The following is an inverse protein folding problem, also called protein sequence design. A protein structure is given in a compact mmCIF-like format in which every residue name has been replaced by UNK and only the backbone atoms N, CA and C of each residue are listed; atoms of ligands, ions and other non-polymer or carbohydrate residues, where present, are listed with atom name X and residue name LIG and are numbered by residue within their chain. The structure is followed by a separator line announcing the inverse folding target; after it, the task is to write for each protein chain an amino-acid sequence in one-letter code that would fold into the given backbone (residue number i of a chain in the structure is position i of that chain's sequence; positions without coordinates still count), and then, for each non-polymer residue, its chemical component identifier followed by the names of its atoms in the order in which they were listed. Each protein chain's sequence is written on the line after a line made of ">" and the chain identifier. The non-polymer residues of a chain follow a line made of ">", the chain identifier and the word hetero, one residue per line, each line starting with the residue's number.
data_IF_242128702667
#
_entry.id   IF_242128702667
#
_cell.length_a   1.000
_cell.length_b   1.000
_cell.length_c   1.000
_cell.angle_alpha   90.00
_cell.angle_beta   90.00
_cell.angle_gamma   90.00
#
_symmetry.space_group_name_H-M   'P 1'
#
loop_
_entity.id
_entity.type
_entity.pdbx_description
1 polymer ?
#
# COMPACT_ATOMS: atom_id res chain seq x y z
N UNK A 1 -4.56 25.03 -7.22
CA UNK A 1 -4.38 23.96 -7.66
C UNK A 1 -2.52 23.67 -7.05
N UNK A 2 -2.02 22.87 -6.40
CA UNK A 2 -0.93 22.27 -6.43
C UNK A 2 -0.53 21.54 -7.20
N UNK A 3 0.16 21.63 -8.00
CA UNK A 3 0.75 20.27 -9.12
C UNK A 3 1.71 19.34 -8.35
N UNK A 4 1.78 17.84 -8.52
CA UNK A 4 2.57 16.86 -7.91
C UNK A 4 3.98 17.34 -8.86
N UNK A 5 4.65 17.66 -8.47
CA UNK A 5 6.01 17.16 -9.10
C UNK A 5 6.87 15.97 -9.06
N UNK A 6 6.97 15.52 -10.59
CA UNK A 6 6.78 14.17 -10.96
C UNK A 6 8.32 13.51 -10.38
N UNK A 7 9.11 14.67 -10.44
CA UNK A 7 10.54 14.54 -9.87
C UNK A 7 10.62 13.90 -8.55
N UNK A 8 9.45 13.87 -7.85
CA UNK A 8 9.33 13.45 -6.25
C UNK A 8 8.61 12.33 -6.24
N UNK A 9 8.25 11.30 -7.58
CA UNK A 9 7.56 9.91 -7.46
C UNK A 9 8.84 8.97 -7.29
N UNK A 10 8.93 8.39 -6.84
CA UNK A 10 9.75 7.24 -6.55
C UNK A 10 9.48 5.47 -6.63
N UNK A 11 9.62 4.77 -7.30
CA UNK A 11 9.37 3.27 -6.77
C UNK A 11 10.93 3.10 -5.57
N UNK A 12 9.95 2.05 -4.69
CA UNK A 12 10.74 2.03 -3.49
C UNK A 12 11.86 1.00 -3.81
N UNK A 13 11.53 0.32 -5.07
CA UNK A 13 12.92 -0.67 -5.67
C UNK A 13 14.00 -0.14 -6.15
N UNK A 14 13.43 1.13 -6.57
CA UNK A 14 15.06 2.11 -7.11
C UNK A 14 15.68 2.92 -5.94
N UNK A 15 14.89 2.81 -4.89
CA UNK A 15 15.77 3.58 -4.05
C UNK A 15 16.56 2.78 -2.58
N UNK A 16 17.98 2.93 -2.52
CA UNK A 16 18.70 2.40 -1.22
C UNK A 16 19.27 3.36 -0.48
N UNK A 17 18.55 3.80 0.62
CA UNK A 17 19.56 4.89 1.90
C UNK A 17 18.54 4.00 2.66
N UNK A 18 19.21 4.98 3.35
CA UNK A 18 19.19 4.62 5.18
C UNK A 18 17.45 5.11 5.73
N UNK A 19 17.06 6.34 4.96
CA UNK A 19 15.69 6.66 5.14
C UNK A 19 14.90 6.79 3.91
N UNK A 20 13.44 6.84 3.87
CA UNK A 20 13.04 7.73 3.04
C UNK A 20 13.11 8.91 3.02
N UNK A 21 13.41 9.92 1.33
CA UNK A 21 13.76 11.15 1.25
C UNK A 21 11.96 12.32 1.55
N UNK A 22 12.47 12.89 2.44
CA UNK A 22 10.93 14.08 2.57
C UNK A 22 10.89 14.84 1.62
N UNK A 23 9.53 14.31 1.72
CA UNK A 23 8.36 15.18 0.25
C UNK A 23 8.78 14.60 -1.01
N UNK A 24 8.62 13.08 -1.16
CA UNK A 24 8.72 11.90 -1.81
C UNK A 24 7.65 11.23 -2.02
N UNK A 25 6.95 10.93 -2.74
CA UNK A 25 6.18 9.48 -2.88
C UNK A 25 6.54 8.61 -3.46
N UNK A 26 6.51 6.93 -2.46
CA UNK A 26 7.07 5.92 -2.79
C UNK A 26 6.02 5.18 -3.03
N UNK A 27 6.15 4.48 -4.54
CA UNK A 27 5.23 3.45 -4.58
C UNK A 27 6.12 2.12 -4.27
N UNK A 28 5.32 1.21 -3.69
CA UNK A 28 5.77 -0.59 -3.42
C UNK A 28 4.66 -1.21 -3.73
N UNK A 29 4.50 -2.20 -4.57
CA UNK A 29 3.60 -3.23 -5.10
C UNK A 29 3.62 -4.40 -3.81
N UNK A 30 3.07 -4.99 -3.26
CA UNK A 30 3.05 -5.51 -1.94
C UNK A 30 3.60 -6.81 -1.80
N UNK A 31 3.84 -7.68 -3.40
CA UNK A 31 4.35 -8.48 -3.51
C UNK A 31 5.49 -8.64 -3.73
N UNK A 32 6.00 -7.37 -4.02
CA UNK A 32 7.71 -7.04 -3.82
C UNK A 32 8.18 -7.08 -2.47
N UNK A 33 7.72 -7.00 -1.92
CA UNK A 33 8.10 -7.09 -0.38
C UNK A 33 8.09 -8.33 0.19
N UNK A 34 7.55 -9.60 -0.59
CA UNK A 34 7.86 -11.26 -0.53
C UNK A 34 9.31 -11.19 0.46
N UNK A 35 9.69 -12.35 1.16
CA UNK A 35 10.42 -12.62 1.67
C UNK A 35 11.93 -13.23 0.99
N UNK A 36 11.90 -13.58 -0.31
CA UNK A 36 12.74 -13.69 -1.40
C UNK A 36 13.17 -12.33 -2.26
N UNK A 37 12.29 -11.49 -1.78
CA UNK A 37 12.94 -10.06 -2.78
C UNK A 37 14.54 -9.80 -2.57
N UNK A 38 14.78 -8.95 -3.84
CA UNK A 38 15.69 -8.12 -3.89
C UNK A 38 15.28 -6.90 -3.60
N UNK A 39 14.38 -6.80 -2.43
CA UNK A 39 14.10 -5.50 -2.05
C UNK A 39 14.34 -5.39 -0.63
N UNK A 40 15.40 -6.87 -0.54
CA UNK A 40 15.46 -6.76 1.31
C UNK A 40 17.61 -6.79 0.65
N UNK A 41 18.03 -6.15 1.77
CA UNK A 41 19.47 -6.23 2.28
C UNK A 41 19.93 -7.49 2.32
N UNK A 42 19.10 -7.94 3.54
CA UNK A 42 19.48 -9.42 4.14
C UNK A 42 17.94 -10.12 3.64
N UNK A 43 17.95 -11.17 3.30
CA UNK A 43 16.91 -12.55 3.20
C UNK A 43 16.53 -13.28 4.26
N UNK A 44 15.30 -13.50 4.48
CA UNK A 44 14.99 -14.58 5.28
C UNK A 44 15.29 -15.83 5.83
N UNK A 45 16.65 -16.83 4.57
CA UNK A 45 17.66 -17.16 5.16
C UNK A 45 19.18 -16.68 5.30
N UNK A 46 19.05 -15.47 5.58
CA UNK A 46 20.20 -14.74 6.00
C UNK A 46 21.10 -14.38 5.15
N UNK A 47 20.79 -15.07 3.66
CA UNK A 47 21.64 -14.56 2.32
C UNK A 47 21.69 -12.97 2.15
N UNK A 48 22.84 -12.44 1.94
CA UNK A 48 23.08 -10.81 1.79
C UNK A 48 22.60 -10.62 0.31
N UNK A 49 22.21 -9.38 0.23
CA UNK A 49 22.09 -8.96 -0.80
C UNK A 49 23.15 -7.50 -1.53
N UNK A 50 24.41 -8.32 -2.20
CA UNK A 50 25.72 -7.27 -2.42
C UNK A 50 25.37 -6.08 -3.32
N UNK A 51 23.84 -5.98 -3.21
CA UNK A 51 23.24 -4.88 -4.82
C UNK A 51 22.45 -3.73 -3.68
N UNK A 52 22.04 -3.95 -2.48
CA UNK A 52 21.81 -3.33 -1.38
C UNK A 52 22.09 -3.17 -0.40
N UNK A 53 22.11 -1.59 -0.01
CA UNK A 53 22.78 -1.63 1.74
C UNK A 53 21.98 -1.60 2.28
N UNK A 54 20.48 -1.09 2.17
CA UNK A 54 19.30 -0.79 3.06
C UNK A 54 18.19 -1.79 1.97
N UNK A 55 17.55 -2.34 3.30
CA UNK A 55 15.97 -3.14 2.82
C UNK A 55 15.32 -2.23 2.76
N UNK A 56 14.22 -2.77 1.71
CA UNK A 56 12.74 -1.70 1.71
C UNK A 56 12.64 -2.10 3.46
N UNK A 57 12.12 -2.96 4.25
CA UNK A 57 11.98 -2.94 5.39
C UNK A 57 12.60 -1.59 6.50
N UNK A 58 13.78 -2.03 6.51
CA UNK A 58 15.05 -0.81 7.10
C UNK A 58 15.02 0.01 6.93
N UNK A 59 14.19 0.57 5.37
CA UNK A 59 13.74 1.88 5.08
C UNK A 59 12.59 2.96 5.53
N UNK A 60 11.91 1.79 5.77
CA UNK A 60 10.33 2.47 6.19
C UNK A 60 10.82 2.10 7.80
N UNK A 61 11.00 1.36 8.57
CA UNK A 61 11.67 1.62 9.79
C UNK A 61 12.67 2.95 10.83
N UNK A 62 13.30 3.06 9.77
CA UNK A 62 14.01 4.02 9.96
C UNK A 62 13.37 5.38 9.63
N UNK A 63 12.86 5.49 8.64
CA UNK A 63 12.02 6.56 9.00
C UNK A 63 10.67 6.73 9.50
N UNK A 64 10.36 5.55 9.59
CA UNK A 64 9.35 5.82 10.82
C UNK A 64 9.72 6.17 12.13
N UNK A 65 10.97 5.88 12.75
CA UNK A 65 11.71 5.96 14.07
C UNK A 65 11.96 7.20 13.97
N UNK A 66 12.95 7.98 12.98
CA UNK A 66 13.52 9.11 12.56
C UNK A 66 12.38 10.65 12.59
N UNK A 67 11.66 9.89 11.74
CA UNK A 67 10.74 11.21 11.16
C UNK A 67 9.14 10.66 11.49
N UNK A 68 8.52 9.86 12.21
CA UNK A 68 7.33 10.07 11.72
C UNK A 68 6.14 10.21 11.72
N UNK A 69 6.20 11.89 12.49
CA UNK A 69 5.39 12.67 11.96
C UNK A 69 5.01 13.31 10.24
N UNK A 70 6.65 13.03 9.75
CA UNK A 70 6.32 13.38 8.54
C UNK A 70 5.84 11.54 7.56
N UNK A 71 5.72 11.14 8.16
CA UNK A 71 5.27 9.44 7.55
C UNK A 71 3.84 9.15 7.28
N UNK A 72 3.23 9.33 5.86
CA UNK A 72 1.63 8.48 5.64
C UNK A 72 1.91 7.56 4.45
N UNK A 73 1.37 6.43 5.54
CA UNK A 73 0.76 5.55 4.70
C UNK A 73 -0.46 5.86 3.68
N UNK A 74 -0.73 5.40 2.40
CA UNK A 74 -1.79 5.31 1.57
C UNK A 74 -2.14 3.94 1.06
N UNK A 75 -2.73 3.59 1.97
CA UNK A 75 -3.24 2.57 1.23
C UNK A 75 -4.47 1.69 0.26
N UNK A 76 -4.31 1.78 -0.96
CA UNK A 76 -5.39 1.38 -2.29
C UNK A 76 -5.51 -0.11 -1.81
N UNK A 77 -6.81 -0.42 -2.38
CA UNK A 77 -8.01 -1.28 -1.85
C UNK A 77 -7.67 -1.66 -0.41
N UNK A 78 -7.74 -0.87 0.36
CA UNK A 78 -7.56 -1.17 1.99
C UNK A 78 -8.36 -2.29 2.70
N UNK A 79 -9.56 -3.18 1.55
CA UNK A 79 -9.90 -4.10 1.94
C UNK A 79 -9.75 -4.88 1.97
N UNK A 80 -8.56 -5.04 1.02
CA UNK A 80 -7.87 -6.25 0.93
C UNK A 80 -6.57 -6.52 1.69
N UNK A 81 -6.49 -7.93 2.40
CA UNK A 81 -5.39 -8.04 3.07
C UNK A 81 -5.65 -7.19 4.51
N UNK A 82 -6.83 -6.44 4.93
CA UNK A 82 -6.76 -6.47 6.35
C UNK A 82 -7.68 -7.28 6.86
N UNK A 83 -7.02 -8.31 7.35
CA UNK A 83 -7.22 -9.67 8.16
C UNK A 83 -8.37 -10.51 7.49
N UNK A 84 -8.29 -11.31 6.93
CA UNK A 84 -8.35 -12.83 7.25
C UNK A 84 -8.37 -13.63 8.85
N UNK A 85 -9.35 -13.92 9.54
CA UNK A 85 -9.16 -14.69 10.62
C UNK A 85 -8.37 -15.75 11.10
N UNK A 86 -7.70 -16.43 10.11
CA UNK A 86 -7.08 -17.20 9.95
C UNK A 86 -5.31 -17.84 9.28
N UNK A 87 -5.03 -16.55 9.27
CA UNK A 87 -3.47 -16.51 9.38
C UNK A 87 -2.70 -16.03 10.45
N UNK A 88 -1.83 -16.67 11.26
CA UNK A 88 -1.13 -16.52 12.14
C UNK A 88 0.55 -15.63 11.34
N UNK A 89 -0.21 -15.28 10.75
CA UNK A 89 0.79 -13.95 9.69
C UNK A 89 0.47 -12.95 9.43
N UNK A 90 0.66 -11.64 10.12
CA UNK A 90 0.10 -10.45 9.61
C UNK A 90 0.88 -10.19 7.90
N UNK A 91 -0.38 -9.72 6.99
CA UNK A 91 -0.11 -9.46 6.16
C UNK A 91 0.99 -8.61 5.81
N UNK A 92 1.88 -8.36 4.80
CA UNK A 92 2.75 -7.04 4.56
C UNK A 92 2.23 -5.66 4.91
N UNK A 93 1.26 -5.40 4.49
CA UNK A 93 0.33 -3.79 4.83
C UNK A 93 0.48 -4.37 5.95
N UNK A 94 -0.43 -5.15 6.89
CA UNK A 94 -0.79 -4.75 8.07
C UNK A 94 0.27 -4.88 9.15
N UNK A 95 1.82 -5.39 8.27
CA UNK A 95 2.92 -5.44 9.29
C UNK A 95 3.32 -3.78 9.24
N UNK A 96 3.03 -3.31 7.99
CA UNK A 96 3.70 -1.80 7.53
C UNK A 96 2.27 -0.81 8.77
N UNK A 97 1.22 -1.21 8.79
CA UNK A 97 0.46 -0.60 9.56
C UNK A 97 0.23 -0.09 10.74
N UNK A 98 0.30 -1.94 11.10
CA UNK A 98 0.77 -2.08 12.90
C UNK A 98 1.73 -2.26 13.61
N UNK A 99 2.46 -2.21 13.10
CA UNK A 99 3.98 -2.63 13.23
C UNK A 99 4.20 -4.33 13.13
N UNK A 100 5.26 -4.96 14.13
CA UNK A 100 5.76 -6.06 14.47
C UNK A 100 6.61 -6.80 13.87
N UNK A 101 6.34 -8.09 13.87
CA UNK A 101 7.50 -9.06 13.05
C UNK A 101 7.27 -8.83 11.62
N UNK A 102 8.63 -8.87 10.50
CA UNK A 102 8.30 -8.56 9.27
C UNK A 102 8.55 -10.31 9.02
N UNK A 103 8.29 -10.52 7.47
CA UNK A 103 8.26 -11.59 6.92
C UNK A 103 9.89 -12.12 6.54
N UNK A 104 10.83 -11.49 7.25
CA UNK A 104 11.99 -11.65 7.20
C UNK A 104 12.95 -11.51 8.51
N UNK A 105 11.98 -11.49 9.58
CA UNK A 105 12.17 -11.52 10.95
C UNK A 105 13.16 -10.29 11.57
N UNK A 106 12.99 -9.25 10.65
CA UNK A 106 13.26 -7.68 11.82
C UNK A 106 12.06 -7.27 11.73
N UNK A 107 12.04 -6.23 13.30
CA UNK A 107 10.33 -5.21 13.21
C UNK A 107 10.32 -4.43 13.14
N UNK A 108 9.78 -4.01 12.95
CA UNK A 108 8.89 -2.94 12.05
C UNK A 108 7.29 -1.95 13.00
N UNK A 109 8.23 -0.74 13.46
CA UNK A 109 6.91 0.22 13.97
C UNK A 109 5.92 0.63 13.59
N UNK A 110 4.77 0.39 14.02
CA UNK A 110 3.51 0.76 13.59
C UNK A 110 3.42 2.23 12.82
N UNK A 111 3.01 2.29 11.45
CA UNK A 111 3.04 3.64 10.40
C UNK A 111 1.83 4.47 11.85
N UNK A 112 2.64 5.78 11.68
CA UNK A 112 1.94 6.23 12.48
C UNK A 112 0.50 7.19 11.97
N UNK A 113 0.43 7.64 10.66
CA UNK A 113 -0.85 7.81 9.91
C UNK A 113 -0.80 7.04 8.98
N UNK A 114 -2.25 6.48 8.60
CA UNK A 114 -2.69 5.78 7.62
C UNK A 114 -4.14 6.15 6.72
N UNK A 115 -3.84 5.93 5.46
CA UNK A 115 -4.84 6.79 4.65
C UNK A 115 -5.43 5.61 3.65
N UNK A 116 -6.42 4.70 4.27
CA UNK A 116 -6.97 4.32 3.42
C UNK A 116 -8.10 4.06 2.37
N UNK A 117 -7.95 3.62 1.20
CA UNK A 117 -8.54 4.29 0.10
C UNK A 117 -9.71 2.72 -0.36
N UNK A 118 -10.84 2.81 -0.37
CA UNK A 118 -11.71 1.48 -0.40
C UNK A 118 -12.97 1.71 -0.90
N UNK A 119 -13.75 0.80 -1.88
CA UNK A 119 -15.19 1.12 -2.32
C UNK A 119 -16.16 0.46 -1.00
N UNK A 120 -15.15 -0.54 -0.13
CA UNK A 120 -15.79 -1.11 1.03
C UNK A 120 -14.63 -1.21 2.40
N UNK A 121 -15.19 0.23 2.92
CA UNK A 121 -14.21 0.42 4.36
C UNK A 121 -14.67 -0.49 5.34
N UNK A 122 -15.36 -1.20 5.61
CA UNK A 122 -15.76 -1.98 6.52
C UNK A 122 -14.74 -2.57 7.43
N UNK A 123 -14.07 -3.51 6.30
CA UNK A 123 -13.24 -4.67 7.07
C UNK A 123 -11.96 -3.67 7.79
N UNK A 124 -11.39 -2.86 6.83
CA UNK A 124 -10.40 -1.88 7.08
C UNK A 124 -10.79 -0.53 8.48
N UNK A 125 -11.83 -0.21 8.48
CA UNK A 125 -12.33 0.50 9.79
C UNK A 125 -12.06 -0.47 11.12
N UNK A 126 -12.40 -2.24 10.92
CA UNK A 126 -12.49 -3.14 12.02
C UNK A 126 -11.19 -3.58 12.63
N UNK A 127 -10.38 -3.37 11.42
CA UNK A 127 -8.80 -3.89 11.64
C UNK A 127 -8.58 -2.46 12.04
N UNK A 128 -8.54 -1.41 11.82
CA UNK A 128 -8.12 0.10 12.52
C UNK A 128 -8.69 -0.01 14.30
N UNK A 129 -9.80 -0.38 14.40
CA UNK A 129 -10.03 -0.63 15.56
C UNK A 129 -9.59 -1.58 16.40
N UNK A 130 -9.53 -2.92 15.76
CA UNK A 130 -8.83 -3.97 16.64
C UNK A 130 -7.32 -3.73 16.67
N UNK A 131 -6.83 -2.50 16.44
CA UNK A 131 -5.27 -2.30 16.59
C UNK A 131 -5.58 -0.76 17.64
N UNK A 132 -6.09 -0.30 18.18
CA UNK A 132 -6.49 0.52 18.84
C UNK A 132 -6.40 1.95 18.45
N UNK A 133 -6.50 2.15 16.94
CA UNK A 133 -6.71 3.34 16.41
C UNK A 133 -7.62 4.13 16.45
N UNK A 134 -8.36 5.24 15.89
CA UNK A 134 -8.93 6.20 15.92
C UNK A 134 -9.25 6.17 14.70
N UNK A 135 -10.02 5.51 13.72
CA UNK A 135 -10.59 5.49 12.01
C UNK A 135 -11.20 6.78 12.14
N UNK A 136 -11.43 7.25 10.86
CA UNK A 136 -11.85 8.66 10.71
C UNK A 136 -12.60 8.19 9.23
N UNK A 137 -13.72 8.29 8.84
CA UNK A 137 -14.54 7.84 7.86
C UNK A 137 -14.99 8.96 6.85
N UNK A 138 -14.04 9.25 5.65
CA UNK A 138 -14.46 10.47 4.50
C UNK A 138 -15.41 9.84 3.49
N UNK A 139 -16.79 9.67 3.60
CA UNK A 139 -17.26 8.75 1.88
C UNK A 139 -17.85 10.43 1.19
N UNK A 140 -17.18 10.03 -0.14
CA UNK A 140 -17.66 10.82 -1.41
C UNK A 140 -18.74 9.67 -1.72
N UNK A 141 -19.82 10.67 -2.48
CA UNK A 141 -20.96 10.22 -2.40
C UNK A 141 -20.73 10.51 -4.22
N UNK A 142 -21.59 9.03 -4.53
CA UNK A 142 -21.60 8.68 -5.65
C UNK A 142 -22.14 9.68 -6.81
N UNK A 143 -22.56 10.57 -6.52
CA UNK A 143 -23.31 12.11 -7.13
C UNK A 143 -22.42 12.97 -7.16
N UNK A 144 -21.34 13.28 -6.36
CA UNK A 144 -20.26 14.41 -6.45
C UNK A 144 -18.95 13.16 -7.09
N UNK A 145 -18.92 12.20 -7.07
CA UNK A 145 -17.68 11.72 -8.48
C UNK A 145 -18.72 11.70 -10.00
N UNK A 146 -20.18 11.57 -9.58
CA UNK A 146 -20.24 12.09 -11.31
C UNK A 146 -19.98 13.71 -11.52
N UNK A 147 -20.29 14.28 -11.25
CA UNK A 147 -20.05 15.88 -11.41
C UNK A 147 -18.76 15.72 -11.47
N UNK A 148 -17.87 15.50 -11.31
CA UNK A 148 -16.79 15.37 -11.51
C UNK A 148 -15.84 14.76 -12.36
N UNK A 149 -16.81 14.17 -13.32
CA UNK A 149 -16.59 13.94 -14.46
C UNK A 149 -15.62 12.24 -14.74
N UNK A 150 -15.27 11.80 -13.19
CA UNK A 150 -14.72 10.50 -13.24
C UNK A 150 -15.42 9.52 -13.32
N UNK A 151 -16.63 9.59 -13.82
CA UNK A 151 -17.54 8.08 -13.85
C UNK A 151 -18.46 8.27 -15.07
N UNK A 152 -18.79 7.35 -15.78
CA UNK A 152 -18.76 7.02 -17.49
C UNK A 152 -20.48 7.54 -16.59
N UNK A 153 -20.91 7.94 -17.99
CA UNK A 153 -22.38 8.34 -17.52
C UNK A 153 -23.35 7.73 -18.15
N UNK A 154 -22.71 6.84 -18.89
CA UNK A 154 -23.58 5.76 -20.16
C UNK A 154 -22.39 4.51 -20.31
N UNK A 155 -22.82 3.40 -19.86
CA UNK A 155 -22.26 1.96 -20.73
C UNK A 155 -23.22 2.22 -21.89
N UNK A 156 -22.44 1.60 -23.59
CA UNK A 156 -23.12 0.72 -24.15
C UNK A 156 -22.82 -0.26 -24.59
N UNK A 157 -23.53 -1.06 -23.69
CA UNK A 157 -22.73 -2.62 -24.42
C UNK A 157 -23.76 -3.19 -25.98
N UNK A 158 -22.90 -3.36 -27.03
CA UNK A 158 -23.43 -4.11 -28.18
C UNK A 158 -22.63 -5.35 -27.58
N UNK A 159 -23.97 -6.25 -28.69
CA UNK A 159 -23.63 -7.64 -28.34
C UNK A 159 -23.36 -7.60 -30.09
N UNK A 160 -22.36 -7.98 -30.41
CA UNK A 160 -22.25 -8.54 -31.78
C UNK A 160 -23.10 -9.50 -32.25
N UNK A 161 -24.09 -9.68 -32.72
CA UNK A 161 -24.80 -10.89 -33.38
C UNK A 161 -24.55 -11.87 -34.70
N UNK A 162 -24.79 -12.59 -33.97
CA UNK A 162 -24.45 -14.13 -34.51
C UNK A 162 -24.44 -13.62 -35.90
N UNK A 163 -23.05 -13.80 -36.72
CA UNK A 163 -23.18 -13.51 -38.24
C UNK A 163 -24.36 -15.28 -38.40
N UNK A 164 -25.35 -14.78 -38.98
CA UNK A 164 -25.89 -16.22 -39.70
C UNK A 164 -25.32 -16.41 -40.89
N UNK A 165 -24.87 -17.76 -40.69
CA UNK A 165 -24.37 -18.76 -41.56
C UNK A 165 -25.65 -18.70 -42.73
N UNK A 166 -25.10 -17.76 -44.02
CA UNK A 166 -26.34 -18.27 -45.01
C UNK A 166 -25.90 -19.93 -45.78
N UNK A 167 -26.98 -20.48 -45.81
CA UNK A 167 -26.17 -21.57 -46.80
C UNK A 167 -26.30 -21.42 -47.83
#
# INVERSE_FOLDING_TARGET
>A
GGSIDVNRIRFLGDTDHRTLEPGHIYFVHIQAMQKNSTLHAVRADGTKNDKRTHGAWDMIANTVRDRGADFLVIWDEAHRGSGTKNSDRKSIAGTIVDGGPTNIGTTQPPAPVVLGISATPDRFLAAMNAANRTPRLVEVKAGDVRESGLLKDRILLRSLGESQSAD
#
